data_IF_840580059597
#
_entry.id   IF_840580059597
#
_cell.length_a   1.000
_cell.length_b   1.000
_cell.length_c   1.000
_cell.angle_alpha   90.00
_cell.angle_beta   90.00
_cell.angle_gamma   90.00
#
_symmetry.space_group_name_H-M   'P 1'
#
loop_
_entity.id
_entity.type
_entity.pdbx_description
1 polymer ?
#
# COMPACT_ATOMS: atom_id res chain seq x y z
N UNK A 1 -23.06 103.65 1.36
CA UNK A 1 -23.61 102.06 0.97
C UNK A 1 -22.68 101.27 0.20
N UNK A 2 -22.22 100.20 1.04
CA UNK A 2 -21.43 98.73 0.31
C UNK A 2 -20.94 97.99 1.71
N UNK A 3 -22.18 96.95 1.59
CA UNK A 3 -22.17 96.01 2.84
C UNK A 3 -21.55 94.88 2.16
N UNK A 4 -20.87 93.87 1.94
CA UNK A 4 -20.23 92.89 1.30
C UNK A 4 -21.35 91.45 2.15
N UNK A 5 -22.27 90.67 1.58
CA UNK A 5 -22.64 89.40 2.10
C UNK A 5 -21.77 88.66 2.08
N UNK A 6 -20.95 87.84 2.90
CA UNK A 6 -20.20 86.64 2.75
C UNK A 6 -21.66 85.38 2.83
N UNK A 7 -22.02 84.50 2.17
CA UNK A 7 -22.44 83.36 2.26
C UNK A 7 -21.50 81.92 2.54
N UNK A 8 -22.19 81.94 3.84
CA UNK A 8 -21.02 80.25 3.94
C UNK A 8 -22.40 79.22 4.08
N UNK A 9 -22.20 78.19 2.99
CA UNK A 9 -23.11 77.24 2.71
C UNK A 9 -22.20 76.28 3.38
N UNK A 10 -23.31 75.61 4.28
CA UNK A 10 -22.55 74.55 5.35
C UNK A 10 -23.13 73.57 4.55
N UNK A 11 -22.12 72.61 3.90
CA UNK A 11 -22.58 71.64 3.70
C UNK A 11 -22.62 70.47 4.75
N UNK A 12 -23.67 69.99 4.77
CA UNK A 12 -23.96 68.71 5.50
C UNK A 12 -23.78 67.43 4.78
N UNK A 13 -22.24 66.94 4.98
CA UNK A 13 -21.77 65.81 4.82
C UNK A 13 -22.90 64.70 5.50
N UNK A 14 -23.65 63.98 5.11
CA UNK A 14 -24.03 63.11 5.93
C UNK A 14 -23.30 61.38 5.44
N UNK A 15 -22.08 61.12 6.25
CA UNK A 15 -21.27 60.28 6.02
C UNK A 15 -22.13 59.35 5.99
N UNK A 16 -21.99 58.44 4.99
CA UNK A 16 -22.71 56.32 4.88
C UNK A 16 -21.69 55.93 5.39
N UNK A 17 -21.73 55.71 7.10
CA UNK A 17 -21.53 54.81 7.90
C UNK A 17 -21.77 53.24 7.10
N UNK A 18 -20.57 52.64 6.49
CA UNK A 18 -20.55 51.49 6.08
C UNK A 18 -20.37 50.71 7.40
N UNK A 19 -21.48 49.96 7.65
CA UNK A 19 -21.32 49.22 8.49
C UNK A 19 -20.37 48.19 7.98
N UNK A 20 -19.60 47.17 9.23
CA UNK A 20 -18.55 46.36 8.88
C UNK A 20 -19.96 45.35 7.76
N UNK A 21 -19.33 44.82 7.26
CA UNK A 21 -19.46 43.50 6.41
C UNK A 21 -19.49 42.31 7.53
N UNK A 22 -20.29 41.94 7.52
CA UNK A 22 -20.10 40.56 9.03
C UNK A 22 -19.48 39.91 8.41
N UNK A 23 -18.12 39.41 8.38
CA UNK A 23 -16.98 38.48 7.91
C UNK A 23 -18.22 37.39 7.61
N UNK A 24 -18.52 36.59 6.45
CA UNK A 24 -18.85 35.24 6.70
C UNK A 24 -18.24 34.18 7.67
N UNK A 25 -19.00 33.20 8.49
CA UNK A 25 -18.26 32.39 9.04
C UNK A 25 -19.00 31.34 9.34
N UNK A 26 -18.18 30.09 9.08
CA UNK A 26 -18.81 28.86 8.88
C UNK A 26 -18.08 27.93 10.10
N UNK A 27 -18.37 27.00 10.60
CA UNK A 27 -18.47 26.11 12.11
C UNK A 27 -17.43 24.47 11.63
N UNK A 28 -16.69 24.15 12.37
CA UNK A 28 -16.64 22.87 12.10
C UNK A 28 -16.26 22.29 13.50
N UNK A 29 -16.93 21.13 14.05
CA UNK A 29 -16.76 20.43 15.23
C UNK A 29 -15.54 19.36 15.33
N UNK A 30 -15.05 18.96 16.00
CA UNK A 30 -14.19 18.16 16.23
C UNK A 30 -14.59 17.20 17.28
N UNK A 31 -15.15 16.46 17.11
CA UNK A 31 -15.79 15.31 17.94
C UNK A 31 -15.92 13.70 17.52
N UNK A 32 -15.10 12.95 18.61
CA UNK A 32 -15.58 11.53 18.46
C UNK A 32 -14.23 11.20 17.86
N UNK A 33 -13.35 12.14 17.32
CA UNK A 33 -11.95 11.88 16.67
C UNK A 33 -12.25 12.17 15.29
N UNK A 34 -13.37 13.00 14.56
CA UNK A 34 -14.01 12.89 13.32
C UNK A 34 -14.13 14.83 13.27
N UNK A 35 -13.59 15.22 12.12
CA UNK A 35 -14.36 16.73 11.67
C UNK A 35 -15.73 16.39 11.27
N UNK A 36 -16.67 17.62 11.72
CA UNK A 36 -18.19 17.55 11.43
C UNK A 36 -18.79 18.68 11.18
N UNK A 37 -18.84 19.15 9.97
CA UNK A 37 -18.90 18.09 8.80
C UNK A 37 -17.30 17.73 8.08
N UNK A 38 -17.11 16.95 7.78
CA UNK A 38 -15.99 16.43 6.97
C UNK A 38 -15.72 17.06 6.25
N UNK A 39 -16.57 17.81 5.15
CA UNK A 39 -16.60 18.48 3.88
C UNK A 39 -17.63 19.93 4.34
N UNK A 40 -17.12 20.63 3.84
CA UNK A 40 -17.73 21.94 4.25
C UNK A 40 -16.98 22.68 2.70
N UNK A 41 -18.61 23.40 2.02
CA UNK A 41 -18.34 24.46 0.84
C UNK A 41 -18.56 25.90 1.99
N UNK A 42 -18.14 26.45 1.15
CA UNK A 42 -18.09 28.17 1.97
C UNK A 42 -17.31 29.06 0.55
N UNK A 43 -18.40 30.60 0.50
CA UNK A 43 -17.66 31.17 -0.70
C UNK A 43 -16.33 31.59 0.35
N UNK A 44 -15.30 32.45 -1.01
CA UNK A 44 -14.24 33.46 -0.87
C UNK A 44 -14.10 34.45 0.01
N UNK A 45 -12.94 34.51 1.04
CA UNK A 45 -13.43 35.49 1.97
C UNK A 45 -14.34 34.68 3.58
N UNK A 46 -14.81 33.70 3.65
CA UNK A 46 -15.16 32.62 4.89
C UNK A 46 -14.31 32.72 5.67
N UNK A 47 -14.46 32.72 7.19
CA UNK A 47 -13.43 32.53 8.08
C UNK A 47 -13.72 31.10 8.46
N UNK A 48 -13.74 29.75 8.37
CA UNK A 48 -13.93 29.06 9.51
C UNK A 48 -13.37 28.92 10.80
N UNK A 49 -13.83 28.25 11.89
CA UNK A 49 -14.05 28.06 12.96
C UNK A 49 -13.61 26.49 13.20
N UNK A 50 -12.86 26.29 13.60
CA UNK A 50 -13.15 24.75 14.04
C UNK A 50 -12.81 24.88 15.80
N UNK A 51 -13.81 23.78 16.15
CA UNK A 51 -13.91 23.75 18.05
C UNK A 51 -13.18 22.14 17.84
N UNK A 52 -12.72 22.27 19.33
CA UNK A 52 -12.47 20.85 19.75
C UNK A 52 -13.37 20.62 20.96
N UNK A 53 -14.21 19.76 20.98
CA UNK A 53 -14.76 18.80 22.03
C UNK A 53 -14.40 17.65 22.66
N UNK A 54 -13.51 16.98 22.50
CA UNK A 54 -12.72 15.68 22.35
C UNK A 54 -12.09 16.20 23.52
N UNK A 55 -11.45 15.22 24.56
CA UNK A 55 -10.89 15.04 26.01
C UNK A 55 -9.15 15.45 25.43
N UNK A 56 -9.41 14.68 23.90
CA UNK A 56 -7.68 14.39 23.08
C UNK A 56 -7.93 15.87 22.71
N UNK A 57 -6.53 16.37 22.69
CA UNK A 57 -6.05 17.41 21.83
C UNK A 57 -6.26 16.82 20.17
N UNK A 58 -6.50 18.14 19.41
CA UNK A 58 -6.51 17.83 17.85
C UNK A 58 -5.66 18.71 17.14
N UNK A 59 -5.35 18.51 15.73
CA UNK A 59 -4.81 19.97 14.91
C UNK A 59 -5.73 20.45 14.03
N UNK A 60 -5.45 20.96 12.99
CA UNK A 60 -6.14 21.05 12.12
C UNK A 60 -5.12 22.03 11.16
N UNK A 61 -4.22 21.07 10.26
CA UNK A 61 -3.04 21.15 9.31
C UNK A 61 -3.30 20.88 7.86
N UNK A 62 -3.56 21.86 7.25
CA UNK A 62 -4.07 22.14 5.47
C UNK A 62 -2.62 21.10 4.78
N UNK A 63 -3.13 20.68 3.74
CA UNK A 63 -1.80 19.94 3.43
C UNK A 63 -1.16 21.34 2.65
N UNK A 64 0.32 20.86 2.30
CA UNK A 64 0.85 21.43 2.03
C UNK A 64 1.76 22.81 2.56
N UNK A 65 1.11 23.15 4.12
CA UNK A 65 1.54 24.01 4.90
C UNK A 65 0.79 25.09 5.18
N UNK A 66 -0.50 25.33 4.05
CA UNK A 66 -1.25 26.28 4.20
C UNK A 66 -1.62 27.07 4.93
N UNK A 67 -2.30 26.19 6.43
CA UNK A 67 -2.40 26.70 7.49
C UNK A 67 -2.04 25.44 8.74
N UNK A 68 -1.78 25.87 9.94
CA UNK A 68 -1.81 24.66 10.57
C UNK A 68 -1.98 25.25 12.11
N UNK A 69 -3.12 24.78 12.90
CA UNK A 69 -3.50 25.51 13.95
C UNK A 69 -2.76 25.33 15.24
N UNK A 70 -1.72 24.04 15.11
CA UNK A 70 -0.72 24.16 16.23
C UNK A 70 -1.77 22.44 17.14
N UNK A 71 -1.58 22.17 18.60
CA UNK A 71 -2.73 21.83 19.15
C UNK A 71 -3.53 22.17 20.01
N UNK A 72 -4.90 21.92 18.98
CA UNK A 72 -6.15 22.53 20.01
C UNK A 72 -6.67 21.37 21.21
N UNK A 73 -6.45 22.20 22.55
CA UNK A 73 -7.08 21.24 23.66
C UNK A 73 -8.33 21.09 23.65
N UNK A 74 -9.12 20.46 24.58
CA UNK A 74 -10.51 20.69 24.45
C UNK A 74 -10.89 21.96 24.97
N UNK A 75 -12.44 21.94 23.95
CA UNK A 75 -13.17 23.23 24.19
C UNK A 75 -12.12 24.32 23.48
N UNK A 76 -10.99 24.50 22.77
CA UNK A 76 -10.57 25.36 22.23
C UNK A 76 -11.02 25.36 20.78
N UNK A 77 -10.65 26.99 20.06
CA UNK A 77 -11.21 27.00 18.73
C UNK A 77 -9.63 27.33 17.90
N UNK A 78 -9.33 27.33 16.48
CA UNK A 78 -9.07 27.77 15.66
C UNK A 78 -9.42 28.61 14.49
N UNK A 79 -9.28 29.39 14.15
CA UNK A 79 -10.04 29.94 13.01
C UNK A 79 -8.96 30.45 11.72
N UNK A 80 -9.54 30.28 10.51
CA UNK A 80 -8.76 30.38 9.09
C UNK A 80 -9.34 31.45 8.01
N UNK A 81 -8.95 32.04 7.76
CA UNK A 81 -10.05 32.92 6.46
C UNK A 81 -9.48 31.89 5.16
N UNK A 82 -10.76 31.81 4.82
CA UNK A 82 -9.77 31.32 2.83
C UNK A 82 -10.24 32.42 2.01
N UNK A 83 -8.59 33.09 1.59
CA UNK A 83 -9.47 34.44 0.78
C UNK A 83 -9.35 34.09 -0.91
N UNK A 84 -8.86 33.17 -1.49
CA UNK A 84 -9.12 32.47 -2.66
C UNK A 84 -9.86 31.06 -2.67
N UNK A 85 -10.59 31.30 -4.05
CA UNK A 85 -11.38 29.69 -4.42
C UNK A 85 -9.87 28.77 -4.75
N UNK A 86 -10.66 27.54 -4.43
CA UNK A 86 -10.05 26.28 -4.39
C UNK A 86 -10.45 25.48 -2.88
N UNK A 87 -9.97 24.23 -3.35
CA UNK A 87 -10.12 23.29 -2.19
C UNK A 87 -8.87 22.61 -1.35
N UNK A 88 -9.16 22.61 0.03
CA UNK A 88 -8.21 23.05 1.04
C UNK A 88 -8.29 21.81 2.04
N UNK A 89 -8.05 20.30 1.98
CA UNK A 89 -7.99 19.53 2.40
C UNK A 89 -6.95 19.72 3.40
N UNK A 90 -7.27 18.91 4.75
CA UNK A 90 -6.63 19.64 6.14
C UNK A 90 -6.76 18.16 6.72
N UNK A 91 -6.08 18.36 7.57
CA UNK A 91 -6.00 16.93 8.39
C UNK A 91 -5.23 16.56 9.97
N UNK A 92 -5.29 15.74 11.14
CA UNK A 92 -4.66 15.76 12.48
C UNK A 92 -3.71 15.13 12.70
N UNK A 93 -2.20 15.84 12.31
CA UNK A 93 -1.10 15.54 12.61
C UNK A 93 -0.44 14.86 14.24
N UNK A 94 -1.01 15.09 14.83
CA UNK A 94 -0.95 14.61 16.13
C UNK A 94 -0.98 13.57 16.77
N UNK A 95 -1.21 12.36 15.98
CA UNK A 95 -1.18 11.16 16.31
C UNK A 95 -1.27 10.33 15.04
N UNK A 96 -0.30 10.36 14.38
CA UNK A 96 0.23 9.23 13.23
C UNK A 96 0.69 8.24 13.37
N UNK A 97 0.66 8.01 15.09
CA UNK A 97 1.56 6.48 15.80
C UNK A 97 0.90 5.84 16.76
N UNK A 98 -0.65 5.88 16.55
CA UNK A 98 -1.66 5.26 17.15
C UNK A 98 -2.78 4.55 16.00
N UNK A 99 -2.59 4.10 14.99
CA UNK A 99 -2.98 2.78 14.31
C UNK A 99 -4.73 3.38 14.37
N UNK A 100 -5.12 4.59 14.58
CA UNK A 100 -6.69 5.17 14.37
C UNK A 100 -6.80 6.03 12.96
N UNK A 101 -7.90 5.48 12.10
CA UNK A 101 -7.71 6.04 10.63
C UNK A 101 -7.87 7.59 10.48
N UNK A 102 -6.75 8.33 9.61
CA UNK A 102 -6.82 9.69 10.11
C UNK A 102 -7.76 10.60 9.93
N UNK A 103 -7.82 11.13 10.77
CA UNK A 103 -8.92 12.57 11.02
C UNK A 103 -8.55 13.01 10.01
N UNK A 104 -9.62 13.49 8.91
CA UNK A 104 -9.52 14.38 7.39
C UNK A 104 -10.81 15.60 7.03
N UNK A 105 -10.32 16.35 6.68
CA UNK A 105 -11.38 17.50 6.05
C UNK A 105 -11.19 18.03 5.03
N UNK A 106 -12.31 18.81 3.94
CA UNK A 106 -12.08 19.41 3.11
C UNK A 106 -13.06 20.51 3.57
N UNK A 107 -12.12 21.37 2.97
CA UNK A 107 -12.49 23.15 2.81
C UNK A 107 -12.82 23.43 1.31
N UNK A 108 -14.39 23.48 0.76
CA UNK A 108 -14.32 24.02 -0.79
C UNK A 108 -14.64 25.21 -0.62
N UNK A 109 -13.70 25.94 -1.42
CA UNK A 109 -14.08 27.54 -1.14
C UNK A 109 -14.25 28.23 -2.87
N UNK A 110 -15.91 28.51 -2.84
CA UNK A 110 -16.10 28.90 -4.32
C UNK A 110 -16.47 30.54 -4.32
N UNK A 111 -16.61 30.84 -5.70
CA UNK A 111 -16.92 32.19 -5.51
C UNK A 111 -17.61 32.60 -5.06
N UNK A 112 -17.58 33.94 -4.56
CA UNK A 112 -18.68 34.89 -4.23
C UNK A 112 -20.21 34.72 -4.95
N UNK A 113 -21.19 34.80 -4.47
CA UNK A 113 -22.38 34.45 -4.57
C UNK A 113 -22.91 33.07 -5.50
N UNK A 114 -22.03 31.88 -5.23
CA UNK A 114 -22.47 30.33 -6.00
C UNK A 114 -22.88 29.59 -5.33
N UNK A 115 -22.60 30.02 -3.83
CA UNK A 115 -23.95 29.07 -2.99
C UNK A 115 -24.92 29.40 -2.95
N UNK A 116 -25.71 28.68 -3.51
CA UNK A 116 -27.42 28.39 -3.76
C UNK A 116 -27.61 28.13 -2.42
N UNK A 117 -28.26 28.30 -1.75
CA UNK A 117 -28.92 27.51 -0.51
C UNK A 117 -29.96 26.51 -0.77
N UNK A 118 -29.94 25.49 -0.15
CA UNK A 118 -30.87 24.41 -0.54
C UNK A 118 -32.38 24.81 -0.24
N UNK A 119 -32.92 24.64 -1.48
CA UNK A 119 -34.24 25.32 -1.66
C UNK A 119 -34.11 25.74 -3.21
N UNK A 120 -33.75 26.37 -3.96
CA UNK A 120 -33.83 27.04 -5.11
C UNK A 120 -32.93 26.62 -6.36
N UNK A 121 -33.75 26.37 -7.39
CA UNK A 121 -33.40 25.71 -8.88
C UNK A 121 -33.50 26.84 -9.38
N UNK A 122 -31.74 27.13 -9.74
CA UNK A 122 -31.88 28.11 -10.78
C UNK A 122 -30.96 27.50 -11.90
N UNK A 123 -31.32 27.44 -13.36
CA UNK A 123 -30.84 27.13 -14.36
C UNK A 123 -29.56 28.35 -14.89
N UNK A 124 -28.12 27.68 -14.65
CA UNK A 124 -27.42 28.66 -15.42
C UNK A 124 -27.37 28.72 -16.63
N UNK A 125 -27.38 30.00 -17.24
CA UNK A 125 -27.26 30.49 -18.60
C UNK A 125 -25.56 30.76 -19.12
N UNK A 126 -25.86 29.58 -20.50
CA UNK A 126 -24.23 29.98 -20.70
C UNK A 126 -24.09 31.51 -21.57
N UNK A 127 -22.91 31.77 -20.98
CA UNK A 127 -22.39 32.86 -21.66
C UNK A 127 -20.75 32.77 -22.38
N UNK A 128 -20.40 32.43 -23.45
CA UNK A 128 -19.05 32.11 -23.65
C UNK A 128 -18.49 31.86 -24.90
N UNK A 129 -18.85 32.57 -25.89
CA UNK A 129 -18.62 32.15 -27.58
C UNK A 129 -17.35 31.25 -27.55
N UNK A 130 -17.27 30.18 -27.89
CA UNK A 130 -16.08 28.91 -28.65
C UNK A 130 -16.97 28.35 -30.18
N UNK A 131 -16.05 28.33 -30.70
CA UNK A 131 -16.36 27.63 -32.21
C UNK A 131 -16.55 26.57 -32.25
N UNK A 132 -17.37 26.35 -33.73
CA UNK A 132 -18.17 25.27 -33.75
C UNK A 132 -17.74 23.80 -34.45
N UNK A 133 -17.07 22.43 -33.22
CA UNK A 133 -16.43 21.66 -33.66
C UNK A 133 -16.72 20.79 -32.48
N UNK A 134 -16.30 20.88 -31.47
CA UNK A 134 -16.68 19.87 -30.01
C UNK A 134 -17.63 20.05 -29.40
N UNK A 135 -18.96 19.57 -28.85
CA UNK A 135 -19.47 20.50 -28.26
C UNK A 135 -18.84 19.69 -26.37
N UNK A 136 -18.21 21.20 -25.63
CA UNK A 136 -18.24 20.26 -24.52
C UNK A 136 -19.20 19.37 -23.63
N UNK A 137 -18.30 18.41 -22.95
CA UNK A 137 -19.48 17.70 -22.14
C UNK A 137 -19.80 17.90 -21.21
N UNK A 138 -20.55 19.33 -20.70
CA UNK A 138 -21.20 19.66 -19.48
C UNK A 138 -21.25 18.47 -18.18
N UNK A 139 -20.63 17.64 -18.40
CA UNK A 139 -20.62 16.58 -16.74
C UNK A 139 -19.34 16.50 -16.17
N UNK A 140 -19.74 16.71 -14.89
CA UNK A 140 -18.95 16.55 -13.98
C UNK A 140 -18.14 15.38 -13.96
N UNK A 141 -16.77 15.41 -13.18
CA UNK A 141 -16.09 13.93 -13.52
C UNK A 141 -16.36 13.27 -12.68
N UNK A 142 -17.80 13.26 -11.73
CA UNK A 142 -18.42 12.30 -10.90
C UNK A 142 -19.41 11.49 -12.23
N UNK A 143 -19.45 12.59 -13.03
CA UNK A 143 -21.11 12.40 -14.12
C UNK A 143 -20.76 11.33 -15.48
N UNK A 144 -19.22 11.62 -15.72
CA UNK A 144 -18.37 11.20 -16.56
C UNK A 144 -18.42 9.68 -16.11
N UNK A 145 -17.40 9.63 -14.39
CA UNK A 145 -16.90 8.63 -13.97
C UNK A 145 -18.13 7.57 -14.04
N UNK A 146 -19.45 7.80 -13.63
CA UNK A 146 -20.73 7.01 -13.16
C UNK A 146 -21.49 6.72 -14.98
N UNK A 147 -20.64 7.41 -15.97
CA UNK A 147 -21.56 6.92 -17.20
C UNK A 147 -20.21 6.03 -17.77
N UNK A 148 -19.43 5.81 -17.10
CA UNK A 148 -17.79 4.68 -18.26
C UNK A 148 -18.18 3.11 -17.56
N UNK A 149 -18.06 2.85 -18.75
CA UNK A 149 -18.74 0.92 -18.32
C UNK A 149 -17.87 0.29 -17.81
N UNK A 150 -16.47 0.73 -17.82
CA UNK A 150 -15.23 0.03 -16.97
C UNK A 150 -14.88 0.86 -15.79
N UNK A 151 -16.21 1.70 -14.90
CA UNK A 151 -15.55 2.58 -13.90
C UNK A 151 -16.43 1.71 -12.63
N UNK A 152 -17.24 1.09 -13.07
CA UNK A 152 -18.03 1.05 -12.03
C UNK A 152 -17.84 0.71 -10.44
N UNK A 153 -16.56 0.48 -10.35
CA UNK A 153 -16.07 0.04 -9.18
C UNK A 153 -15.77 1.30 -7.81
N UNK A 154 -15.27 1.70 -9.18
CA UNK A 154 -14.75 3.44 -8.83
C UNK A 154 -15.74 4.13 -8.66
N UNK A 155 -17.11 4.30 -9.78
CA UNK A 155 -18.38 4.84 -9.39
C UNK A 155 -19.05 4.78 -7.75
N UNK A 156 -19.03 3.63 -7.53
CA UNK A 156 -19.90 2.52 -6.73
C UNK A 156 -19.01 3.17 -4.75
N UNK A 157 -17.54 3.52 -5.55
CA UNK A 157 -16.77 3.65 -3.96
C UNK A 157 -16.62 5.38 -3.81
N UNK A 158 -16.89 6.60 -4.99
CA UNK A 158 -17.40 7.27 -5.03
C UNK A 158 -18.82 7.54 -4.31
N UNK A 159 -19.41 7.22 -4.57
CA UNK A 159 -20.89 7.19 -3.87
C UNK A 159 -20.98 6.85 -2.38
N UNK A 160 -19.94 5.90 -2.17
CA UNK A 160 -20.23 5.72 -0.39
C UNK A 160 -19.34 6.63 0.16
N UNK A 161 -18.04 7.34 -0.22
CA UNK A 161 -17.16 8.31 0.27
C UNK A 161 -17.68 9.69 0.12
N UNK A 162 -17.90 9.90 0.59
CA UNK A 162 -18.92 11.26 1.39
C UNK A 162 -17.83 12.54 0.96
N UNK A 163 -16.32 12.91 1.41
CA UNK A 163 -15.75 13.45 1.32
C UNK A 163 -15.31 13.92 -0.45
N UNK A 164 -15.53 12.46 -0.99
CA UNK A 164 -14.75 12.80 -2.15
C UNK A 164 -15.01 12.61 -3.42
N UNK A 165 -16.39 12.35 -3.10
CA UNK A 165 -17.84 12.93 -3.81
C UNK A 165 -17.95 14.28 -4.00
N UNK A 166 -17.73 14.73 -2.56
CA UNK A 166 -18.23 16.46 -3.10
C UNK A 166 -17.52 16.87 -3.48
N UNK A 167 -15.84 16.68 -3.02
CA UNK A 167 -14.59 17.30 -3.91
C UNK A 167 -14.59 17.39 -5.55
N UNK A 168 -15.35 16.08 -5.75
CA UNK A 168 -15.30 15.66 -7.55
C UNK A 168 -16.63 16.54 -8.06
N UNK A 169 -17.59 16.81 -7.20
CA UNK A 169 -18.93 17.33 -7.94
C UNK A 169 -18.65 19.13 -8.09
N UNK A 170 -18.27 19.44 -7.30
CA UNK A 170 -18.12 21.12 -6.71
C UNK A 170 -16.72 22.06 -6.66
N UNK A 171 -15.24 20.95 -6.35
CA UNK A 171 -14.16 21.36 -7.11
C UNK A 171 -13.44 21.35 -8.42
N UNK A 172 -12.48 21.99 -8.51
CA UNK A 172 -11.27 21.53 -9.32
C UNK A 172 -10.84 22.78 -10.22
N UNK A 173 -9.84 23.27 -11.25
CA UNK A 173 -9.90 22.03 -11.89
C UNK A 173 -9.15 20.80 -11.29
N UNK A 174 -9.27 19.24 -11.59
CA UNK A 174 -8.69 17.98 -10.89
C UNK A 174 -8.15 17.37 -12.17
N UNK A 175 -7.48 16.09 -11.80
CA UNK A 175 -6.69 15.23 -12.51
C UNK A 175 -7.24 13.86 -11.81
N UNK A 176 -8.16 13.05 -12.16
CA UNK A 176 -8.09 11.60 -11.68
C UNK A 176 -7.94 10.50 -12.58
N UNK A 177 -7.28 9.95 -11.78
CA UNK A 177 -6.48 9.01 -12.03
C UNK A 177 -7.71 7.33 -11.88
N UNK A 178 -8.43 7.29 -12.35
CA UNK A 178 -9.71 6.29 -11.58
C UNK A 178 -9.61 4.84 -12.32
N UNK A 179 -9.04 3.90 -11.33
CA UNK A 179 -8.60 2.46 -11.88
C UNK A 179 -9.76 2.01 -12.29
N UNK A 180 -9.89 1.07 -13.46
CA UNK A 180 -10.44 0.51 -14.09
C UNK A 180 -11.12 -1.14 -13.15
N UNK A 181 -12.56 -1.34 -13.44
CA UNK A 181 -12.45 -2.49 -12.75
C UNK A 181 -12.21 -3.82 -12.61
N UNK A 182 -10.88 -4.24 -13.43
CA UNK A 182 -10.19 -5.19 -13.13
C UNK A 182 -9.17 -4.88 -12.25
N UNK A 183 -8.32 -3.52 -12.73
CA UNK A 183 -8.13 -2.95 -11.22
C UNK A 183 -8.59 -3.38 -9.88
N UNK A 184 -9.55 -3.05 -9.75
CA UNK A 184 -10.70 -3.24 -8.11
C UNK A 184 -10.38 -5.12 -8.02
N UNK A 185 -10.64 -5.47 -8.92
CA UNK A 185 -11.28 -7.03 -8.91
C UNK A 185 -9.53 -7.59 -8.50
N UNK A 186 -8.05 -7.06 -8.63
CA UNK A 186 -7.33 -7.38 -8.55
C UNK A 186 -6.68 -7.08 -7.25
N UNK A 187 -7.48 -6.23 -6.13
CA UNK A 187 -7.26 -5.80 -4.98
C UNK A 187 -7.25 -7.04 -4.15
N UNK A 188 -8.13 -7.92 -4.42
CA UNK A 188 -8.53 -9.13 -3.86
C UNK A 188 -9.25 -8.15 -2.86
N UNK A 189 -10.64 -9.42 -2.43
CA UNK A 189 -11.97 -9.59 -1.63
C UNK A 189 -11.52 -9.28 -0.50
N UNK A 190 -10.75 -9.59 0.56
CA UNK A 190 -10.60 -8.76 1.76
C UNK A 190 -9.88 -7.36 1.89
N UNK A 191 -9.12 -7.46 1.11
CA UNK A 191 -9.20 -5.81 1.08
C UNK A 191 -9.80 -4.47 0.63
N UNK A 192 -10.19 -5.01 -0.50
CA UNK A 192 -11.90 -4.50 -0.77
C UNK A 192 -12.55 -4.25 0.18
N UNK A 193 -13.23 -5.34 1.03
CA UNK A 193 -13.51 -5.35 2.19
C UNK A 193 -13.57 -4.55 3.77
N UNK A 194 -12.04 -4.73 3.42
CA UNK A 194 -11.49 -3.54 4.78
C UNK A 194 -11.66 -2.31 4.30
N UNK A 195 -11.60 -1.64 2.81
CA UNK A 195 -11.54 -0.26 2.45
C UNK A 195 -12.55 0.09 2.75
N UNK A 196 -13.84 -0.84 1.76
CA UNK A 196 -14.93 -0.44 1.65
C UNK A 196 -16.04 -0.39 2.91
N UNK A 197 -15.84 -0.94 4.05
CA UNK A 197 -16.38 -0.38 5.41
C UNK A 197 -16.04 0.34 6.29
N UNK A 198 -14.83 0.95 5.67
CA UNK A 198 -14.02 2.04 6.94
C UNK A 198 -14.24 3.30 5.36
N UNK A 199 -15.21 4.11 5.99
CA UNK A 199 -15.74 5.42 5.02
C UNK A 199 -14.54 6.74 4.64
N UNK A 200 -14.27 6.41 5.85
CA UNK A 200 -12.61 7.78 6.30
C UNK A 200 -11.41 6.88 5.44
N UNK A 201 -11.66 5.84 5.67
CA UNK A 201 -10.17 5.00 4.90
C UNK A 201 -10.27 4.94 2.91
N UNK A 202 -11.97 4.77 2.84
CA UNK A 202 -12.61 5.05 1.86
C UNK A 202 -12.74 6.19 0.75
N UNK A 203 -12.66 7.10 1.93
CA UNK A 203 -12.02 8.44 1.19
C UNK A 203 -10.95 9.23 1.06
N UNK A 204 -10.16 8.62 1.83
CA UNK A 204 -8.71 8.77 1.53
C UNK A 204 -7.86 7.86 0.74
N UNK A 205 -8.87 6.64 -0.01
CA UNK A 205 -7.85 6.05 -0.99
C UNK A 205 -8.58 6.44 -1.73
N UNK A 206 -9.83 7.23 -2.17
CA UNK A 206 -9.92 8.25 -3.25
C UNK A 206 -9.28 8.91 -3.66
N UNK A 207 -9.05 10.41 -2.95
CA UNK A 207 -8.21 11.27 -2.79
C UNK A 207 -7.10 11.28 -3.07
N UNK A 208 -6.41 10.01 -3.17
CA UNK A 208 -4.86 9.67 -3.22
C UNK A 208 -4.89 9.76 -5.28
N UNK A 209 -6.69 9.23 -5.60
CA UNK A 209 -6.19 8.89 -7.00
C UNK A 209 -6.48 10.64 -7.72
N UNK A 210 -6.37 11.85 -6.88
CA UNK A 210 -6.83 12.95 -7.23
C UNK A 210 -5.96 13.62 -7.20
N UNK A 211 -5.34 14.46 -7.92
CA UNK A 211 -4.28 15.72 -8.17
C UNK A 211 -4.91 16.47 -8.12
N UNK A 212 -4.64 18.37 -8.19
CA UNK A 212 -5.12 19.54 -8.65
C UNK A 212 -4.25 19.58 -9.83
N UNK A 213 -5.28 20.51 -10.55
CA UNK A 213 -4.79 20.95 -11.68
C UNK A 213 -5.14 20.09 -12.92
N UNK A 214 -5.60 20.44 -14.10
CA UNK A 214 -5.78 19.32 -15.39
C UNK A 214 -4.33 19.58 -16.32
N UNK A 215 -3.90 18.04 -16.07
CA UNK A 215 -2.61 17.92 -16.46
C UNK A 215 -2.76 16.60 -17.52
N UNK A 216 -2.56 17.20 -18.97
CA UNK A 216 -3.08 15.86 -20.09
C UNK A 216 -1.63 14.80 -20.04
N UNK A 217 -1.75 14.34 -20.62
CA UNK A 217 -0.57 12.62 -20.47
C UNK A 217 0.34 14.01 -21.63
N UNK A 218 0.16 15.24 -22.19
CA UNK A 218 1.50 16.09 -22.81
C UNK A 218 1.95 16.39 -21.82
N UNK A 219 1.57 17.02 -20.69
CA UNK A 219 1.93 17.77 -19.62
C UNK A 219 2.82 16.81 -18.53
N UNK A 220 2.17 15.68 -18.86
CA UNK A 220 2.95 14.59 -17.88
C UNK A 220 4.58 14.12 -18.10
N UNK A 221 4.01 14.03 -19.39
CA UNK A 221 5.13 13.52 -19.93
C UNK A 221 5.89 14.73 -20.54
N UNK A 222 5.63 16.28 -20.70
CA UNK A 222 7.24 17.32 -20.40
C UNK A 222 7.08 17.47 -19.42
N UNK A 223 6.50 17.22 -17.93
CA UNK A 223 7.17 17.51 -16.73
C UNK A 223 7.97 16.35 -16.42
N UNK A 224 7.58 15.17 -16.69
CA UNK A 224 8.51 13.93 -16.41
C UNK A 224 9.71 14.29 -17.12
N UNK A 225 9.59 14.14 -18.45
CA UNK A 225 11.39 14.81 -19.43
C UNK A 225 11.96 15.90 -18.75
N UNK A 226 11.27 16.85 -18.47
CA UNK A 226 12.39 18.09 -17.88
C UNK A 226 13.08 17.92 -16.56
N UNK A 227 12.42 16.55 -15.67
CA UNK A 227 13.10 16.10 -14.25
C UNK A 227 13.84 14.52 -14.36
N UNK A 228 14.16 14.11 -15.34
CA UNK A 228 14.60 13.02 -16.24
C UNK A 228 13.88 11.15 -15.81
N UNK A 229 13.11 12.13 -16.21
CA UNK A 229 11.78 10.99 -16.58
C UNK A 229 11.17 10.17 -15.60
N UNK A 230 10.97 11.72 -14.67
CA UNK A 230 9.73 11.08 -12.96
C UNK A 230 9.60 12.17 -12.83
N UNK A 231 8.22 12.53 -12.97
CA UNK A 231 7.85 14.06 -12.10
C UNK A 231 6.71 12.94 -10.60
N UNK A 232 6.73 14.32 -9.46
CA UNK A 232 6.32 13.84 -8.80
C UNK A 232 5.12 14.94 -8.57
N UNK A 233 3.61 14.33 -8.28
CA UNK A 233 2.00 15.01 -7.75
C UNK A 233 2.04 15.11 -6.42
N UNK A 234 1.41 15.86 -5.70
CA UNK A 234 1.11 16.07 -4.51
C UNK A 234 -0.85 15.97 -4.58
N UNK A 235 -1.01 14.59 -4.32
CA UNK A 235 -2.46 14.35 -4.40
C UNK A 235 -3.35 15.16 -3.36
N UNK A 236 -5.11 14.83 -3.32
CA UNK A 236 -5.81 15.47 -2.36
C UNK A 236 -5.45 14.22 -1.01
N UNK A 237 -5.19 13.33 -0.94
CA UNK A 237 -5.28 12.82 0.37
C UNK A 237 -3.81 13.53 1.11
N UNK A 238 -2.76 14.21 0.83
CA UNK A 238 -1.93 15.03 1.48
C UNK A 238 -0.67 14.31 0.59
N UNK A 239 -0.14 13.38 0.51
CA UNK A 239 0.75 12.41 -0.16
C UNK A 239 0.84 12.70 -1.64
N UNK A 240 1.94 12.04 -2.02
CA UNK A 240 2.34 12.42 -3.01
C UNK A 240 2.15 11.17 -4.07
N UNK A 241 2.06 10.96 -5.20
CA UNK A 241 1.99 10.05 -6.38
C UNK A 241 3.20 10.36 -7.34
N UNK A 242 4.12 9.40 -8.11
CA UNK A 242 5.02 9.09 -9.13
C UNK A 242 4.54 9.44 -10.42
N UNK A 243 4.72 9.53 -11.20
CA UNK A 243 4.10 9.37 -12.49
C UNK A 243 5.97 9.18 -13.44
N UNK A 244 5.90 8.36 -13.86
CA UNK A 244 7.26 7.98 -14.61
C UNK A 244 7.19 7.93 -16.44
N UNK A 245 8.08 8.25 -17.05
CA UNK A 245 8.20 8.01 -18.67
C UNK A 245 9.17 6.93 -18.90
N UNK A 246 8.38 6.38 -19.52
CA UNK A 246 9.96 5.11 -19.76
C UNK A 246 9.33 4.31 -21.17
N UNK A 247 9.93 4.54 -22.14
CA UNK A 247 9.94 4.58 -23.78
C UNK A 247 8.73 5.07 -24.33
N UNK A 248 8.37 6.03 -24.15
CA UNK A 248 7.07 6.84 -24.74
C UNK A 248 5.61 6.64 -23.67
N UNK A 249 5.94 5.53 -22.92
CA UNK A 249 4.53 5.51 -22.00
C UNK A 249 4.70 5.97 -21.15
N UNK A 250 3.58 6.75 -20.03
CA UNK A 250 3.38 7.17 -18.29
C UNK A 250 3.01 5.93 -18.18
N UNK A 251 3.41 5.82 -16.85
CA UNK A 251 3.15 5.00 -15.84
C UNK A 251 2.69 6.04 -14.46
N UNK A 252 1.46 5.64 -13.49
CA UNK A 252 1.32 6.58 -12.40
C UNK A 252 1.73 5.28 -11.31
N UNK A 253 2.84 5.43 -10.61
CA UNK A 253 3.68 4.79 -9.51
C UNK A 253 3.83 3.52 -10.89
N UNK A 254 3.32 2.34 -10.25
CA UNK A 254 3.09 0.87 -10.98
C UNK A 254 2.28 0.76 -12.00
N UNK A 255 1.45 1.65 -12.09
CA UNK A 255 -0.29 2.00 -12.74
C UNK A 255 0.33 2.40 -14.42
N UNK A 256 -0.20 1.48 -15.50
CA UNK A 256 0.09 2.09 -16.61
C UNK A 256 -1.65 2.63 -16.56
N UNK A 257 -1.49 3.76 -17.46
CA UNK A 257 -2.65 4.66 -18.25
C UNK A 257 -3.36 3.54 -19.42
N UNK A 258 -4.48 3.21 -19.24
CA UNK A 258 -5.36 2.46 -20.44
C UNK A 258 -6.00 3.35 -21.53
N UNK A 259 -6.47 4.43 -20.71
CA UNK A 259 -7.38 5.56 -21.38
C UNK A 259 -7.00 6.82 -20.91
N UNK A 260 -6.92 7.65 -21.57
CA UNK A 260 -6.21 9.32 -21.31
C UNK A 260 -6.77 10.31 -21.49
N UNK A 261 -6.79 11.95 -21.52
CA UNK A 261 -7.22 12.45 -21.65
C UNK A 261 -8.87 13.09 -22.05
N UNK A 262 -9.82 12.35 -20.71
CA UNK A 262 -10.82 12.25 -20.88
C UNK A 262 -11.19 13.61 -20.26
N UNK A 263 -11.87 14.81 -20.94
CA UNK A 263 -12.63 15.83 -20.41
C UNK A 263 -13.29 16.10 -19.78
N UNK A 264 -13.43 16.58 -18.67
CA UNK A 264 -14.52 16.99 -17.85
C UNK A 264 -14.73 18.35 -17.64
N UNK A 265 -16.26 19.06 -17.37
CA UNK A 265 -16.19 20.44 -17.19
C UNK A 265 -15.11 20.96 -15.46
N UNK A 266 -15.00 20.08 -14.88
CA UNK A 266 -14.18 20.40 -13.41
C UNK A 266 -12.72 19.48 -13.49
N UNK A 267 -12.36 18.74 -14.66
CA UNK A 267 -10.90 18.30 -14.55
C UNK A 267 -10.89 17.44 -15.60
N UNK A 268 -10.16 16.31 -16.05
CA UNK A 268 -9.62 15.13 -16.54
C UNK A 268 -9.80 14.19 -15.98
N UNK A 269 -9.66 13.16 -16.79
CA UNK A 269 -9.74 11.42 -16.01
C UNK A 269 -8.76 11.10 -17.08
N UNK A 270 -8.11 10.18 -16.38
CA UNK A 270 -7.35 9.01 -16.96
C UNK A 270 -7.30 7.85 -16.16
N UNK A 271 -7.93 6.68 -17.22
CA UNK A 271 -8.04 5.46 -16.57
C UNK A 271 -6.95 5.10 -16.54
N UNK A 272 -6.49 3.99 -15.15
CA UNK A 272 -5.43 3.17 -14.83
C UNK A 272 -6.01 1.79 -14.66
N UNK A 273 -4.67 1.00 -14.84
CA UNK A 273 -4.78 -0.58 -14.27
C UNK A 273 -4.26 -0.94 -13.11
N UNK A 274 -4.55 -0.13 -12.23
CA UNK A 274 -3.95 -0.56 -10.55
C UNK A 274 -4.52 0.55 -9.72
N UNK A 275 -5.07 0.48 -8.69
CA UNK A 275 -5.47 0.70 -7.43
C UNK A 275 -4.39 1.27 -7.29
N UNK A 276 -4.02 3.03 -6.97
CA UNK A 276 -2.94 3.32 -6.26
C UNK A 276 -3.66 3.54 -5.09
N UNK A 277 -2.97 2.82 -4.10
CA UNK A 277 -2.74 2.91 -2.74
C UNK A 277 -2.11 3.36 -1.76
N UNK A 278 -2.52 4.44 -1.03
CA UNK A 278 -1.02 4.94 0.23
C UNK A 278 -0.62 4.52 0.33
N UNK A 279 0.47 4.82 1.05
CA UNK A 279 1.61 3.82 2.46
C UNK A 279 1.39 4.07 3.39
N UNK A 280 0.44 4.99 3.59
CA UNK A 280 -0.06 5.19 5.41
C UNK A 280 -1.66 4.63 5.30
N UNK A 281 -2.27 4.20 4.08
CA UNK A 281 -3.60 3.80 4.48
C UNK A 281 -3.88 2.44 4.39
N UNK A 282 -2.41 1.21 4.67
CA UNK A 282 -2.43 0.15 4.41
C UNK A 282 -1.37 0.17 6.25
N UNK A 283 -2.45 -0.18 7.37
CA UNK A 283 -1.33 -0.60 7.89
C UNK A 283 -0.17 -0.91 7.95
N UNK A 284 0.47 -1.34 8.64
CA UNK A 284 1.91 -2.31 8.37
C UNK A 284 2.02 -3.70 8.46
N UNK A 285 0.33 -3.95 8.61
CA UNK A 285 -0.16 -5.33 8.66
C UNK A 285 -0.98 -5.48 7.39
N UNK A 286 -0.99 -4.62 6.06
CA UNK A 286 -1.47 -5.67 4.89
C UNK A 286 -0.93 -4.87 3.66
N UNK A 287 0.21 -3.90 3.51
CA UNK A 287 1.13 -4.48 2.44
C UNK A 287 1.84 -5.71 2.31
N UNK A 288 1.22 -6.32 1.21
CA UNK A 288 2.14 -7.50 0.45
C UNK A 288 2.85 -6.46 -0.59
N UNK A 289 4.23 -5.86 -0.36
CA UNK A 289 4.98 -5.62 -1.57
C UNK A 289 5.21 -7.02 -2.21
N UNK A 290 4.80 -6.69 -3.35
CA UNK A 290 5.14 -7.77 -4.63
C UNK A 290 6.80 -8.69 -4.77
N UNK A 291 6.80 -9.31 -3.83
CA UNK A 291 7.66 -9.99 -3.84
C UNK A 291 7.41 -10.87 -2.64
N UNK A 292 6.69 -12.37 -3.16
CA UNK A 292 6.45 -13.44 -2.28
C UNK A 292 7.90 -14.19 -1.23
N UNK A 293 7.18 -14.30 -0.26
CA UNK A 293 8.60 -15.10 0.42
C UNK A 293 8.87 -16.02 -0.22
N UNK A 294 10.21 -16.66 -0.09
CA UNK A 294 10.40 -17.82 -0.85
C UNK A 294 11.51 -18.53 0.04
N UNK A 295 11.74 -19.23 0.08
CA UNK A 295 12.74 -20.24 0.16
C UNK A 295 13.35 -21.42 -0.45
N UNK A 296 14.92 -21.12 -0.63
CA UNK A 296 15.26 -22.32 -1.44
C UNK A 296 16.41 -23.08 -0.49
N UNK A 297 15.97 -24.76 -0.83
CA UNK A 297 17.29 -25.46 0.41
C UNK A 297 18.52 -25.06 -1.00
N UNK A 298 19.65 -25.22 -0.01
CA UNK A 298 20.81 -24.76 -0.49
C UNK A 298 21.36 -26.16 -0.46
N UNK A 299 21.45 -26.61 0.33
CA UNK A 299 22.07 -28.12 0.77
C UNK A 299 21.10 -28.77 1.71
N UNK A 300 20.90 -30.30 1.31
CA UNK A 300 21.80 -31.13 -0.09
C UNK A 300 20.99 -30.54 -1.09
N UNK A 301 21.62 -30.41 -2.00
CA UNK A 301 20.84 -30.57 -3.37
C UNK A 301 20.26 -31.71 -3.88
N UNK A 302 18.91 -31.26 -4.61
CA UNK A 302 17.87 -32.64 -5.12
C UNK A 302 18.62 -33.34 -5.22
N UNK A 303 18.28 -34.83 -4.96
CA UNK A 303 19.32 -36.13 -5.56
C UNK A 303 20.21 -36.11 -5.00
N UNK A 304 20.85 -35.89 -4.65
CA UNK A 304 22.20 -35.43 -3.44
C UNK A 304 22.24 -37.26 -3.01
N UNK A 305 23.86 -37.66 -2.75
CA UNK A 305 23.89 -38.65 -2.01
C UNK A 305 24.48 -37.91 -0.49
N UNK A 306 24.49 -38.85 0.59
CA UNK A 306 24.85 -37.61 2.21
C UNK A 306 25.57 -39.18 2.64
N UNK A 307 26.35 -39.16 3.18
CA UNK A 307 27.48 -39.65 3.84
C UNK A 307 26.77 -40.53 5.37
N UNK A 308 26.75 -41.66 5.42
CA UNK A 308 25.72 -42.50 7.08
C UNK A 308 25.43 -41.57 7.83
N UNK A 309 24.60 -41.41 8.59
CA UNK A 309 24.87 -40.32 9.71
C UNK A 309 23.78 -38.66 9.62
N UNK A 310 24.54 -38.06 9.83
CA UNK A 310 24.02 -36.65 10.26
C UNK A 310 23.79 -35.43 9.19
N UNK A 311 22.50 -35.82 8.75
CA UNK A 311 22.53 -34.84 7.76
C UNK A 311 22.33 -33.12 7.94
N UNK A 312 22.73 -32.42 7.59
CA UNK A 312 22.31 -30.97 7.78
C UNK A 312 21.87 -30.06 6.46
N UNK A 313 20.61 -30.02 6.93
CA UNK A 313 19.48 -28.77 5.76
C UNK A 313 20.62 -26.90 5.82
N UNK A 314 20.74 -26.35 5.02
CA UNK A 314 21.09 -25.11 4.73
C UNK A 314 20.14 -24.41 3.79
N UNK A 315 18.96 -23.63 4.42
CA UNK A 315 18.33 -22.83 3.84
C UNK A 315 18.56 -21.37 3.51
N UNK A 316 18.03 -20.60 2.18
CA UNK A 316 17.86 -19.58 1.59
C UNK A 316 16.68 -18.86 1.71
N UNK A 317 16.50 -17.83 2.35
CA UNK A 317 15.10 -17.40 2.81
C UNK A 317 14.99 -16.01 2.42
N UNK A 318 14.33 -15.20 1.29
CA UNK A 318 14.76 -14.19 1.29
C UNK A 318 12.62 -13.44 1.41
N UNK A 319 12.75 -12.62 1.48
CA UNK A 319 11.37 -11.73 1.30
C UNK A 319 10.05 -12.29 2.87
N UNK A 320 11.44 -13.06 4.00
CA UNK A 320 10.61 -12.98 4.77
C UNK A 320 11.42 -13.10 6.28
N UNK A 321 11.16 -12.13 7.07
CA UNK A 321 11.80 -12.59 8.53
C UNK A 321 11.54 -13.36 9.31
N UNK A 322 12.74 -13.95 9.71
CA UNK A 322 12.96 -15.10 10.69
C UNK A 322 12.49 -14.24 12.46
N UNK A 323 11.74 -14.75 13.38
CA UNK A 323 11.45 -14.35 14.34
C UNK A 323 10.96 -15.22 15.50
N UNK A 324 11.11 -15.52 17.31
CA UNK A 324 10.92 -16.27 17.70
C UNK A 324 9.38 -16.10 17.88
N UNK A 325 8.89 -17.48 17.86
CA UNK A 325 7.47 -17.69 17.93
C UNK A 325 7.11 -17.75 19.00
N UNK A 326 7.73 -17.19 20.72
CA UNK A 326 7.71 -17.12 21.95
C UNK A 326 6.35 -16.26 21.81
N UNK A 327 4.90 -15.91 21.89
CA UNK A 327 3.68 -14.95 22.42
C UNK A 327 3.58 -13.71 21.19
N UNK A 328 4.12 -14.10 20.37
CA UNK A 328 4.23 -12.96 19.33
C UNK A 328 2.74 -13.39 18.35
N UNK A 329 1.86 -11.84 18.28
CA UNK A 329 0.49 -12.25 17.67
C UNK A 329 1.26 -12.23 15.42
N UNK A 330 0.91 -12.84 14.91
CA UNK A 330 1.12 -12.90 13.52
C UNK A 330 1.54 -11.88 13.10
N UNK A 331 2.43 -11.59 12.22
CA UNK A 331 2.56 -10.46 11.54
C UNK A 331 2.71 -10.70 10.14
N UNK A 332 2.44 -9.96 8.83
CA UNK A 332 3.01 -10.06 7.44
C UNK A 332 4.68 -10.17 7.68
N UNK A 333 5.02 -10.63 6.67
CA UNK A 333 6.42 -11.13 6.11
C UNK A 333 7.30 -11.74 7.53
N UNK A 334 6.65 -11.80 8.43
CA UNK A 334 7.14 -12.62 9.33
C UNK A 334 7.06 -14.31 10.33
N UNK A 335 8.15 -14.70 10.73
CA UNK A 335 7.60 -15.76 10.94
C UNK A 335 8.70 -17.01 11.51
N UNK A 336 8.89 -18.12 11.43
CA UNK A 336 9.88 -19.24 11.71
C UNK A 336 9.84 -20.23 10.85
N UNK A 337 10.60 -21.12 10.70
CA UNK A 337 11.13 -22.28 9.82
C UNK A 337 10.74 -23.45 10.53
N UNK A 338 9.83 -24.42 9.83
CA UNK A 338 9.42 -25.71 10.18
C UNK A 338 10.49 -26.45 9.15
N UNK A 339 11.47 -27.51 9.96
CA UNK A 339 12.06 -28.50 9.00
C UNK A 339 11.30 -29.84 8.95
N UNK A 340 11.33 -30.49 8.38
CA UNK A 340 10.72 -31.78 8.09
C UNK A 340 11.73 -32.98 7.42
N UNK A 341 11.44 -34.06 8.30
CA UNK A 341 11.95 -35.42 7.68
C UNK A 341 11.03 -36.16 7.80
N UNK A 342 11.28 -37.01 6.14
CA UNK A 342 9.83 -37.87 5.69
C UNK A 342 8.86 -37.59 6.05
N UNK A 343 8.20 -36.06 6.25
CA UNK A 343 6.97 -35.58 6.36
C UNK A 343 6.31 -34.81 5.22
N UNK A 344 4.70 -35.55 5.24
CA UNK A 344 4.19 -34.12 4.49
C UNK A 344 3.89 -33.22 5.08
N UNK A 345 4.76 -32.17 4.06
CA UNK A 345 4.06 -30.67 4.20
C UNK A 345 2.74 -30.27 4.81
N UNK A 346 2.55 -29.63 5.80
CA UNK A 346 0.86 -29.33 6.39
C UNK A 346 0.61 -28.19 5.24
N UNK A 347 -0.66 -28.18 4.77
CA UNK A 347 -1.32 -27.22 4.21
C UNK A 347 -2.66 -26.31 4.49
N UNK A 348 -2.95 -27.07 5.72
CA UNK A 348 -4.17 -26.17 6.66
C UNK A 348 -3.43 -24.86 7.33
N UNK A 349 -4.20 -23.76 6.21
CA UNK A 349 -3.59 -22.43 6.94
C UNK A 349 -4.49 -22.50 8.49
N UNK A 350 -5.66 -23.07 8.85
CA UNK A 350 -5.97 -23.00 10.13
C UNK A 350 -5.90 -23.74 11.04
N UNK A 351 -4.94 -23.89 10.80
CA UNK A 351 -4.33 -25.55 11.58
C UNK A 351 -2.48 -25.30 11.68
N UNK A 352 -1.94 -25.28 12.92
CA UNK A 352 -0.57 -25.32 13.05
C UNK A 352 -0.07 -26.23 12.78
N UNK A 353 1.33 -26.16 11.67
CA UNK A 353 1.96 -26.79 10.56
C UNK A 353 2.83 -28.17 11.49
N UNK A 354 1.97 -28.94 12.02
CA UNK A 354 2.43 -30.48 12.89
C UNK A 354 2.20 -30.99 11.88
N UNK A 355 3.26 -32.22 10.98
CA UNK A 355 2.66 -32.90 10.59
C UNK A 355 2.31 -34.26 11.20
N UNK A 356 1.57 -35.01 10.53
CA UNK A 356 0.52 -36.16 11.34
C UNK A 356 1.87 -37.06 11.46
N UNK A 357 2.70 -37.10 10.57
CA UNK A 357 3.83 -38.71 10.32
C UNK A 357 5.49 -38.00 10.06
N UNK A 358 6.64 -38.82 10.83
CA UNK A 358 7.46 -38.41 9.97
C UNK A 358 8.34 -36.98 11.12
N UNK A 359 9.30 -36.64 11.20
CA UNK A 359 10.10 -35.79 11.85
C UNK A 359 9.57 -34.50 11.71
N UNK A 360 9.84 -33.45 12.70
CA UNK A 360 9.92 -31.86 12.63
C UNK A 360 10.76 -31.18 13.44
N UNK A 361 10.96 -30.13 13.23
CA UNK A 361 11.72 -29.35 14.18
C UNK A 361 11.11 -27.81 14.09
N UNK A 362 11.16 -27.10 15.19
CA UNK A 362 11.04 -25.48 14.97
C UNK A 362 12.06 -25.03 14.84
N UNK A 363 12.89 -23.70 14.02
CA UNK A 363 13.67 -22.87 14.07
C UNK A 363 13.76 -21.82 13.46
N UNK A 364 14.38 -20.69 13.71
CA UNK A 364 14.72 -19.68 13.45
C UNK A 364 16.28 -19.66 12.93
N UNK A 365 16.95 -20.45 13.35
CA UNK A 365 17.93 -20.95 12.40
C UNK A 365 17.71 -21.08 10.60
N UNK A 366 18.70 -21.10 10.05
CA UNK A 366 18.64 -21.18 8.50
C UNK A 366 19.32 -22.55 8.06
N UNK A 367 19.62 -23.26 9.41
CA UNK A 367 20.14 -24.39 8.77
C UNK A 367 19.89 -25.54 10.36
N UNK A 368 19.64 -26.41 9.85
CA UNK A 368 19.31 -27.60 10.90
C UNK A 368 20.09 -28.93 10.37
N UNK A 369 20.32 -29.67 11.64
CA UNK A 369 20.73 -31.06 11.52
C UNK A 369 20.15 -32.17 11.91
N UNK A 370 19.63 -32.56 11.13
CA UNK A 370 19.15 -34.15 11.80
C UNK A 370 20.23 -35.32 12.28
N UNK A 371 20.43 -35.71 13.54
CA UNK A 371 21.33 -36.55 13.56
C UNK A 371 20.24 -37.75 13.31
N UNK A 372 21.77 -39.19 13.07
CA UNK A 372 21.61 -40.62 12.97
C UNK A 372 20.16 -40.39 11.81
N UNK A 373 20.45 -39.96 10.41
CA UNK A 373 19.58 -40.26 9.78
C UNK A 373 20.16 -41.96 9.47
N UNK A 374 18.74 -42.54 9.03
CA UNK A 374 19.45 -44.04 8.71
C UNK A 374 19.98 -44.40 7.18
N UNK A 375 20.34 -45.05 6.68
CA UNK A 375 20.56 -45.23 5.31
C UNK A 375 19.56 -45.63 4.04
N UNK A 376 19.15 -44.74 3.30
CA UNK A 376 17.66 -44.99 2.46
C UNK A 376 17.30 -43.44 1.48
N UNK A 377 16.50 -43.80 0.87
CA UNK A 377 16.13 -42.42 0.27
C UNK A 377 15.43 -41.26 1.05
N UNK A 378 15.17 -39.95 1.62
CA UNK A 378 14.65 -39.49 2.69
C UNK A 378 14.19 -38.12 1.74
N UNK A 379 13.26 -37.74 2.63
CA UNK A 379 12.97 -36.08 1.84
C UNK A 379 12.76 -35.52 2.86
N UNK A 380 13.94 -34.23 2.77
CA UNK A 380 13.95 -33.07 3.46
C UNK A 380 13.10 -31.90 3.07
N UNK A 381 12.02 -31.58 3.62
CA UNK A 381 11.57 -30.28 3.73
C UNK A 381 11.46 -28.84 4.87
N UNK A 382 11.58 -28.09 4.48
CA UNK A 382 11.55 -26.77 4.47
C UNK A 382 10.15 -25.58 4.45
N UNK A 383 9.62 -25.36 5.49
CA UNK A 383 8.63 -24.44 5.78
C UNK A 383 8.34 -23.14 6.13
N UNK A 384 8.18 -21.52 5.50
CA UNK A 384 8.14 -20.70 6.28
C UNK A 384 6.20 -20.82 6.76
N UNK A 385 6.42 -20.28 8.01
CA UNK A 385 4.95 -20.44 8.95
C UNK A 385 5.14 -19.46 9.87
N UNK A 386 3.55 -18.55 9.96
CA UNK A 386 2.95 -17.43 10.61
C UNK A 386 3.91 -17.68 11.87
N UNK A 387 3.67 -16.68 12.86
CA UNK A 387 4.27 -17.04 14.42
C UNK A 387 3.11 -17.37 15.45
N UNK A 388 2.38 -18.14 15.07
CA UNK A 388 1.28 -18.80 15.62
C UNK A 388 1.40 -20.73 15.08
N UNK A 389 2.53 -20.46 14.25
CA UNK A 389 2.57 -21.96 13.24
C UNK A 389 1.25 -21.98 12.40
N UNK A 390 1.04 -21.24 11.47
CA UNK A 390 -0.11 -21.76 10.90
C UNK A 390 0.70 -21.43 9.83
N UNK A 391 0.46 -22.47 8.41
CA UNK A 391 1.44 -22.04 7.10
C UNK A 391 1.11 -20.46 6.40
N UNK A 392 2.09 -20.39 6.15
CA UNK A 392 1.79 -19.08 5.07
C UNK A 392 0.54 -19.49 3.80
N UNK A 393 0.43 -18.56 3.21
CA UNK A 393 -1.05 -18.66 2.06
C UNK A 393 -0.18 -17.12 1.18
N UNK A 394 0.24 -17.85 -0.54
CA UNK A 394 0.58 -18.80 -0.76
C UNK A 394 1.45 -20.00 0.09
N UNK A 395 1.83 -20.94 -0.32
CA UNK A 395 2.54 -21.83 0.68
C UNK A 395 3.82 -21.59 0.02
N UNK A 396 4.57 -21.35 1.11
CA UNK A 396 6.35 -20.98 0.82
C UNK A 396 6.87 -22.27 1.69
N UNK A 397 7.31 -23.58 0.91
CA UNK A 397 7.89 -24.60 1.06
C UNK A 397 8.88 -24.64 -0.27
N UNK A 398 10.14 -26.01 0.40
CA UNK A 398 10.84 -26.27 -0.34
C UNK A 398 10.93 -27.86 0.12
N UNK A 399 11.11 -28.82 -0.90
CA UNK A 399 11.43 -29.95 -0.73
C UNK A 399 12.74 -30.75 -1.52
N UNK A 400 13.49 -31.52 -0.90
CA UNK A 400 14.61 -32.29 -1.62
C UNK A 400 14.65 -33.15 -1.47
N UNK A 401 14.50 -34.30 -2.39
CA UNK A 401 15.49 -35.98 -2.18
C UNK A 401 16.70 -36.39 -2.08
N UNK A 402 17.13 -36.72 -1.01
CA UNK A 402 18.07 -37.36 -0.71
C UNK A 402 18.50 -38.48 0.00
N UNK A 403 19.77 -39.24 -0.73
CA UNK A 403 19.86 -40.63 -0.51
C UNK A 403 21.10 -40.97 0.60
N UNK A 404 20.63 -41.02 1.75
CA UNK A 404 21.88 -41.32 2.98
C UNK A 404 22.32 -42.91 2.44
N UNK A 405 24.06 -42.70 2.27
CA UNK A 405 24.59 -44.30 2.23
C UNK A 405 24.72 -45.30 3.18
N UNK A 406 24.32 -46.25 3.26
CA UNK A 406 25.14 -47.44 4.17
C UNK A 406 26.08 -46.94 4.97
N UNK A 407 25.90 -47.39 6.30
CA UNK A 407 27.98 -47.41 6.67
C UNK A 407 28.20 -48.54 6.28
N UNK A 408 29.28 -48.29 5.11
CA UNK A 408 30.01 -49.36 5.04
C UNK A 408 31.23 -49.59 5.91
N UNK A 409 30.92 -50.59 6.84
CA UNK A 409 31.99 -51.42 7.43
C UNK A 409 33.19 -51.37 6.68
N UNK A 410 34.25 -50.44 7.00
CA UNK A 410 35.52 -51.44 5.98
C UNK A 410 35.42 -52.98 6.09
N UNK A 411 35.27 -53.70 5.31
CA UNK A 411 35.80 -55.11 5.07
C UNK A 411 37.08 -54.90 5.21
N UNK A 412 37.62 -55.75 6.38
CA UNK A 412 38.80 -55.91 6.90
C UNK A 412 39.54 -56.84 5.47
N UNK A 413 40.46 -56.24 5.16
CA UNK A 413 41.15 -56.44 4.01
C UNK A 413 41.54 -57.90 4.29
N UNK A 414 40.95 -58.63 3.82
CA UNK A 414 41.71 -60.09 3.28
C UNK A 414 42.77 -60.21 3.11
N UNK A 415 43.82 -60.04 3.52
CA UNK A 415 45.08 -60.58 2.92
C UNK A 415 45.08 -61.40 1.78
N UNK A 416 45.96 -61.14 0.52
CA UNK A 416 45.61 -62.11 -0.69
C UNK A 416 46.60 -63.06 0.12
N UNK A 417 45.97 -64.42 -0.17
CA UNK A 417 46.95 -65.70 0.12
C UNK A 417 47.82 -65.58 -1.05
N UNK A 418 49.06 -65.59 -0.57
CA UNK A 418 50.33 -65.59 -1.59
C UNK A 418 50.68 -66.79 -2.23
N UNK A 419 49.95 -66.47 -3.42
CA UNK A 419 50.11 -67.46 -4.68
C UNK A 419 51.97 -67.85 -4.90
N UNK A 420 52.45 -68.54 -4.42
CA UNK A 420 53.55 -69.21 -4.76
C UNK A 420 54.17 -69.53 -5.53
N UNK A 421 54.39 -68.92 -6.46
CA UNK A 421 54.77 -68.78 -7.74
C UNK A 421 56.21 -69.60 -8.08
N UNK A 422 56.11 -71.11 -8.45
CA UNK A 422 57.19 -72.16 -8.37
C UNK A 422 58.34 -71.53 -8.96
N UNK A 423 59.47 -71.56 -8.61
CA UNK A 423 60.99 -71.58 -9.29
C UNK A 423 61.06 -73.15 -9.51
N UNK A 424 61.66 -73.62 -10.22
CA UNK A 424 62.12 -75.09 -10.26
C UNK A 424 63.57 -74.71 -11.24
N UNK A 425 64.66 -75.24 -9.99
CA UNK A 425 65.97 -75.74 -10.46
C UNK A 425 66.40 -76.56 -9.76
N UNK A 426 66.90 -77.99 -10.19
CA UNK A 426 66.71 -79.36 -9.81
C UNK A 426 67.68 -79.99 -8.47
N UNK A 427 67.19 -81.02 -7.59
CA UNK A 427 67.40 -82.09 -7.55
C UNK A 427 68.79 -82.78 -7.18
N UNK A 428 69.14 -82.82 -6.12
CA UNK A 428 69.75 -84.32 -5.43
C UNK A 428 69.81 -84.94 -4.24
N UNK A 429 69.93 -86.26 -3.60
CA UNK A 429 69.30 -87.13 -3.27
C UNK A 429 69.15 -87.41 -1.83
N UNK A 430 67.87 -88.34 -1.51
CA UNK A 430 67.47 -88.86 0.15
C UNK A 430 68.50 -89.30 0.47
N UNK A 431 68.67 -89.64 2.15
CA UNK A 431 68.97 -90.57 2.61
C UNK A 431 67.75 -91.00 3.37
N UNK A 432 67.66 -92.46 2.94
CA UNK A 432 66.64 -92.93 3.76
C UNK A 432 66.76 -93.38 5.40
N UNK A 433 66.06 -93.53 6.37
CA UNK A 433 65.97 -93.99 7.36
C UNK A 433 64.68 -94.25 7.72
N UNK A 434 63.90 -95.78 7.65
CA UNK A 434 63.09 -96.90 7.94
C UNK A 434 62.57 -96.36 9.62
N UNK A 435 61.36 -96.92 9.55
CA UNK A 435 60.96 -97.04 11.10
C UNK A 435 60.98 -98.69 11.49
N UNK A 436 60.66 -99.30 11.87
CA UNK A 436 60.13 -99.53 13.36
C UNK A 436 60.60 -100.77 13.84
N UNK A 437 60.61 -101.20 14.77
CA UNK A 437 58.87 -101.35 15.55
C UNK A 437 58.57 -100.59 16.49
#
# INVERSE_FOLDING_TARGET
MTSTILGIAAVLAVGLLALPVLAATADVDIRGGEYIPASLTVEENTTVTWTNYDEVAHTVTGTGGLFDSGRIEQNQTFNYTFADTGTYPYGCTLNASTRRTPMQGVVIVVPEGMMVEPGENVTPTPTGNLTPGEEPLNMTLVDLIAGEANLTAFADALNRASVAKTVLTSGGPYTVFAPDDAAFEALGNETLTAIFNDTEMLDALLMHHVVEGNYTVEDLMAAANTTGNMTTLDTLAGNTINVTAVDGNLTVENATIVTADVAAENGIVHVIDMVLVPEDLIPAENVTPTTEANITIVEPMEGASAAAGNVTVSVNVTNFTLVDPTGQPNAPGEGHLHYYLDAVVPTNASAPAIPKTGGYVISTNLTHTWENVTSGAHNFSVQAVNNDHTPLIPLVFETVNVTVEGNITPVENVTPVENVTGNITPEAPAEEQRVIP
#
